data_IF_641773083114
#
_entry.id   IF_641773083114
#
_cell.length_a   1.000
_cell.length_b   1.000
_cell.length_c   1.000
_cell.angle_alpha   90.00
_cell.angle_beta   90.00
_cell.angle_gamma   90.00
#
_symmetry.space_group_name_H-M   'P 1'
#
loop_
_entity.id
_entity.type
_entity.pdbx_description
1 polymer ?
#
# COMPACT_ATOMS: atom_id res chain seq x y z
N UNK A 1 5.17 -1.53 17.82
CA UNK A 1 5.13 0.06 17.19
C UNK A 1 5.90 -0.12 16.47
N UNK A 2 5.65 0.51 14.56
CA UNK A 2 6.71 0.72 13.64
C UNK A 2 7.37 2.14 14.16
N UNK A 3 9.19 1.58 13.71
CA UNK A 3 10.45 1.99 14.46
C UNK A 3 11.47 2.07 13.56
N UNK A 4 12.44 2.34 13.60
CA UNK A 4 13.59 2.22 12.53
C UNK A 4 13.70 0.26 12.39
N UNK A 5 13.31 -0.42 13.52
CA UNK A 5 14.09 -1.29 13.76
C UNK A 5 12.75 -2.91 12.87
N UNK A 6 11.91 -2.03 13.00
CA UNK A 6 10.82 -2.79 11.86
C UNK A 6 11.16 -2.09 10.94
N UNK A 7 11.64 -1.04 10.61
CA UNK A 7 12.09 -0.70 8.76
C UNK A 7 12.58 -1.73 8.19
N UNK A 8 14.10 -1.66 8.88
CA UNK A 8 15.06 -2.21 8.79
C UNK A 8 14.43 -3.76 8.77
N UNK A 9 13.95 -4.57 9.04
CA UNK A 9 13.62 -5.86 9.55
C UNK A 9 12.00 -5.58 8.57
N UNK A 10 12.17 -4.89 7.96
CA UNK A 10 10.95 -5.42 7.08
C UNK A 10 11.14 -4.79 5.60
N UNK A 11 11.81 -3.95 5.65
CA UNK A 11 12.55 -3.36 3.69
C UNK A 11 13.25 -4.56 3.37
N UNK A 12 12.56 -5.58 1.96
CA UNK A 12 13.17 -6.44 1.35
C UNK A 12 14.54 -5.87 1.11
N UNK A 13 15.21 -7.11 1.41
CA UNK A 13 17.26 -6.88 1.09
C UNK A 13 17.66 -7.33 -0.52
N UNK A 14 15.89 -7.40 -1.22
CA UNK A 14 16.80 -8.02 -2.80
C UNK A 14 15.43 -7.23 -3.61
N UNK A 15 15.70 -6.41 -4.48
CA UNK A 15 14.77 -6.05 -5.45
C UNK A 15 14.19 -6.81 -6.13
N UNK A 16 13.22 -7.49 -6.55
CA UNK A 16 12.58 -8.11 -7.34
C UNK A 16 12.10 -7.30 -8.54
N UNK A 17 11.35 -7.91 -9.50
CA UNK A 17 10.80 -7.72 -10.67
C UNK A 17 10.06 -6.28 -10.56
N UNK A 18 9.14 -6.67 -9.40
CA UNK A 18 8.20 -5.28 -9.16
C UNK A 18 9.36 -4.15 -8.90
N UNK A 19 10.13 -4.25 -7.91
CA UNK A 19 10.95 -3.03 -7.99
C UNK A 19 11.36 -2.78 -8.58
N UNK A 20 12.12 -3.47 -9.46
CA UNK A 20 13.02 -3.12 -10.91
C UNK A 20 11.97 -2.24 -11.77
N UNK A 21 10.50 -2.63 -11.72
CA UNK A 21 9.88 -1.98 -12.68
C UNK A 21 9.42 -0.87 -12.06
N UNK A 22 9.41 -0.53 -10.76
CA UNK A 22 9.14 0.96 -10.17
C UNK A 22 10.18 1.70 -10.30
N UNK A 23 11.41 1.24 -10.25
CA UNK A 23 12.82 2.42 -10.49
C UNK A 23 12.26 2.88 -11.85
N UNK A 24 12.17 1.71 -12.50
CA UNK A 24 12.54 2.43 -13.75
C UNK A 24 11.51 3.55 -14.39
N UNK A 25 9.98 2.95 -13.71
CA UNK A 25 8.86 3.65 -13.98
C UNK A 25 9.39 5.04 -13.43
N UNK A 26 9.72 5.34 -12.01
CA UNK A 26 10.16 6.65 -11.35
C UNK A 26 11.43 7.33 -12.69
N UNK A 27 12.08 6.54 -12.96
CA UNK A 27 13.34 7.66 -13.84
C UNK A 27 12.77 7.92 -15.02
N UNK A 28 12.23 7.40 -15.33
CA UNK A 28 11.41 7.92 -16.88
C UNK A 28 10.36 9.14 -16.93
N UNK A 29 9.36 8.81 -16.00
CA UNK A 29 8.52 10.34 -15.50
C UNK A 29 10.12 11.19 -14.90
N UNK A 30 10.72 11.04 -14.19
CA UNK A 30 12.03 12.23 -14.02
C UNK A 30 12.56 12.64 -15.03
N UNK A 31 13.60 11.61 -15.81
CA UNK A 31 13.28 12.12 -17.61
C UNK A 31 12.48 12.82 -18.01
N UNK A 32 11.13 13.02 -18.00
CA UNK A 32 9.61 13.27 -18.96
C UNK A 32 9.43 14.45 -18.20
N UNK A 33 9.98 15.51 -17.13
CA UNK A 33 9.76 16.23 -16.45
C UNK A 33 7.99 16.48 -15.81
N UNK A 34 8.56 14.81 -14.94
CA UNK A 34 7.20 14.51 -14.37
C UNK A 34 5.85 14.24 -14.93
N UNK A 35 6.18 14.68 -16.40
CA UNK A 35 4.82 14.16 -17.37
C UNK A 35 4.49 12.61 -17.19
N UNK A 36 3.60 12.70 -16.92
CA UNK A 36 2.76 10.94 -17.38
C UNK A 36 1.66 11.13 -18.38
N UNK A 37 2.91 10.21 -19.88
CA UNK A 37 2.10 9.84 -21.23
C UNK A 37 1.28 8.57 -21.05
N UNK A 38 1.10 8.19 -22.00
CA UNK A 38 -0.24 6.88 -22.10
C UNK A 38 1.06 5.45 -21.57
N UNK A 39 1.70 5.53 -22.07
CA UNK A 39 2.58 4.32 -21.96
C UNK A 39 3.00 4.36 -20.47
N UNK A 40 3.83 5.57 -19.47
CA UNK A 40 3.82 5.28 -19.00
C UNK A 40 2.75 4.74 -17.70
N UNK A 41 1.71 5.42 -18.21
CA UNK A 41 0.56 5.57 -17.18
C UNK A 41 -0.19 3.75 -17.04
N UNK A 42 -0.01 3.33 -18.15
CA UNK A 42 -0.03 2.01 -18.11
C UNK A 42 0.71 0.83 -17.55
N UNK A 43 2.27 1.01 -17.23
CA UNK A 43 3.11 0.92 -16.70
C UNK A 43 3.14 0.86 -15.29
N UNK A 44 2.37 1.69 -14.78
CA UNK A 44 2.23 2.62 -13.22
C UNK A 44 0.79 1.61 -12.84
N UNK A 45 -0.57 1.69 -13.76
CA UNK A 45 -1.46 0.96 -13.58
C UNK A 45 -0.86 -0.66 -13.56
N UNK A 46 -0.21 -0.92 -14.56
CA UNK A 46 0.06 -2.77 -14.07
C UNK A 46 1.08 -2.91 -13.38
N UNK A 47 1.73 -1.96 -12.70
CA UNK A 47 2.43 -2.49 -11.62
C UNK A 47 1.86 -2.38 -10.00
N UNK A 48 0.88 -1.42 -10.26
CA UNK A 48 -0.38 -0.99 -8.93
C UNK A 48 -1.05 -2.19 -9.25
N UNK A 49 -2.08 -2.78 -9.95
CA UNK A 49 -3.58 -3.50 -10.01
C UNK A 49 -3.68 -4.26 -11.64
N UNK A 50 -2.30 -5.03 -12.07
CA UNK A 50 -1.97 -6.13 -12.29
C UNK A 50 -3.27 -7.32 -12.86
N UNK A 51 -3.85 -7.19 -11.90
CA UNK A 51 -5.29 -8.24 -11.50
C UNK A 51 -6.55 -7.70 -12.58
N UNK A 52 -6.47 -6.32 -12.81
CA UNK A 52 -7.53 -5.04 -12.95
C UNK A 52 -7.55 -4.20 -14.03
N UNK A 53 -6.96 -4.71 -14.69
CA UNK A 53 -6.56 -4.22 -16.10
C UNK A 53 -7.49 -4.03 -17.14
N UNK A 54 -8.71 -4.55 -16.72
CA UNK A 54 -9.68 -4.30 -18.05
C UNK A 54 -10.45 -3.13 -17.45
N UNK A 55 -10.32 -2.44 -16.22
CA UNK A 55 -10.94 -1.30 -15.63
C UNK A 55 -10.57 -0.28 -16.45
N UNK A 56 -9.41 -0.14 -17.08
CA UNK A 56 -8.65 0.79 -17.56
C UNK A 56 -9.44 0.64 -19.15
N UNK A 57 -10.08 1.55 -19.95
CA UNK A 57 -10.49 1.38 -21.39
C UNK A 57 -9.42 2.58 -21.89
N UNK A 58 -9.17 2.04 -23.24
CA UNK A 58 -8.14 2.59 -23.84
C UNK A 58 -8.75 3.52 -24.80
N UNK A 59 -10.63 3.55 -24.87
CA UNK A 59 -11.16 4.59 -25.36
C UNK A 59 -11.52 6.02 -24.31
N UNK A 60 -10.62 5.95 -23.24
CA UNK A 60 -10.64 7.11 -22.44
C UNK A 60 -9.01 7.40 -21.87
N UNK A 61 -8.50 6.85 -22.80
CA UNK A 61 -7.20 7.34 -23.00
C UNK A 61 -6.84 9.27 -22.67
N UNK A 62 -7.93 10.20 -23.60
CA UNK A 62 -7.41 11.41 -23.40
C UNK A 62 -8.52 12.13 -22.50
N UNK A 63 -9.33 11.37 -21.49
CA UNK A 63 -9.63 11.74 -20.79
C UNK A 63 -8.74 11.33 -19.76
N UNK A 64 -8.05 10.43 -19.31
CA UNK A 64 -6.82 10.37 -18.09
C UNK A 64 -5.84 11.40 -18.55
N UNK A 65 -5.15 11.28 -19.69
CA UNK A 65 -4.21 12.72 -20.30
C UNK A 65 -4.33 13.85 -19.31
N UNK A 66 -5.55 13.91 -19.98
CA UNK A 66 -6.48 15.77 -19.72
C UNK A 66 -6.04 15.80 -17.60
N UNK A 67 -6.83 14.28 -17.50
CA UNK A 67 -6.84 14.76 -15.70
C UNK A 67 -5.34 14.79 -14.84
N UNK A 68 -4.50 13.94 -15.82
CA UNK A 68 -3.31 14.06 -15.44
C UNK A 68 -2.67 15.83 -15.75
N UNK A 69 -2.79 16.00 -16.55
CA UNK A 69 -1.97 17.32 -16.91
C UNK A 69 -3.06 18.42 -15.82
N UNK A 70 -4.35 18.65 -15.42
CA UNK A 70 -4.80 19.30 -14.59
C UNK A 70 -3.89 18.91 -12.93
N UNK A 71 -3.59 17.96 -12.77
CA UNK A 71 -3.63 17.74 -11.25
C UNK A 71 -1.93 17.99 -11.07
N UNK A 72 -1.30 18.76 -12.49
CA UNK A 72 0.13 20.00 -11.85
C UNK A 72 0.11 21.08 -11.08
N UNK A 73 -1.90 21.66 -11.38
CA UNK A 73 -1.85 23.27 -11.29
C UNK A 73 -2.54 23.06 -9.82
N UNK A 74 -2.77 21.88 -9.19
CA UNK A 74 -3.49 21.71 -8.11
C UNK A 74 -3.00 21.47 -6.81
N UNK A 75 -3.00 22.03 -5.89
CA UNK A 75 -2.40 22.30 -4.77
C UNK A 75 -2.52 20.67 -4.00
N UNK A 76 -1.48 20.47 -3.19
CA UNK A 76 -1.25 18.98 -2.88
C UNK A 76 -2.38 18.29 -2.03
N UNK A 77 -3.23 19.25 -1.63
CA UNK A 77 -4.27 18.72 -0.82
C UNK A 77 -5.23 18.26 -1.54
N UNK A 78 -5.85 18.81 -2.51
CA UNK A 78 -6.68 18.49 -3.82
C UNK A 78 -6.35 17.57 -4.81
N UNK A 79 -5.32 17.13 -4.93
CA UNK A 79 -5.00 16.07 -5.91
C UNK A 79 -5.05 14.93 -6.10
N UNK A 80 -5.54 14.46 -4.75
CA UNK A 80 -5.77 12.55 -4.14
C UNK A 80 -7.57 13.00 -4.43
N UNK A 81 -8.01 14.09 -3.92
CA UNK A 81 -9.55 14.77 -4.60
C UNK A 81 -10.29 14.45 -5.73
N UNK A 82 -9.12 15.14 -6.31
CA UNK A 82 -9.30 15.15 -7.88
C UNK A 82 -9.45 14.34 -8.77
N UNK A 83 -9.00 12.85 -7.80
CA UNK A 83 -9.42 11.60 -8.67
C UNK A 83 -10.62 10.76 -8.28
N UNK A 84 -10.97 11.14 -7.30
CA UNK A 84 -12.34 11.12 -6.64
C UNK A 84 -13.37 11.78 -7.33
N UNK A 85 -13.47 13.35 -7.33
CA UNK A 85 -14.47 14.04 -8.44
C UNK A 85 -13.48 15.03 -9.54
N UNK A 86 -13.54 14.54 -10.74
CA UNK A 86 -13.11 15.39 -11.53
C UNK A 86 -13.57 17.05 -11.42
N UNK A 87 -13.62 18.34 -12.00
CA UNK A 87 -14.45 19.62 -11.76
C UNK A 87 -15.47 19.01 -13.19
N UNK A 88 -15.41 18.18 -14.08
CA UNK A 88 -16.85 17.73 -14.27
C UNK A 88 -17.52 16.82 -14.07
N UNK A 89 -17.14 16.37 -12.67
CA UNK A 89 -18.16 15.24 -12.02
C UNK A 89 -17.62 13.78 -12.63
N UNK A 90 -17.17 13.60 -13.42
CA UNK A 90 -16.88 12.46 -14.04
C UNK A 90 -15.67 11.74 -13.56
N UNK A 91 -16.07 10.26 -12.61
CA UNK A 91 -14.94 9.70 -12.10
C UNK A 91 -14.02 8.85 -13.31
N UNK A 92 -12.74 8.62 -13.09
CA UNK A 92 -11.85 8.26 -14.17
C UNK A 92 -12.04 6.88 -13.71
N UNK A 93 -12.46 6.04 -15.07
CA UNK A 93 -12.55 4.80 -14.49
C UNK A 93 -11.25 3.79 -14.10
N UNK A 94 -11.75 2.88 -13.47
CA UNK A 94 -10.74 2.02 -13.11
C UNK A 94 -9.51 3.14 -12.04
N UNK A 95 -9.60 4.45 -12.07
CA UNK A 95 -9.12 5.09 -10.71
C UNK A 95 -9.52 5.40 -9.70
N UNK A 96 -9.63 4.42 -8.52
CA UNK A 96 -9.88 4.00 -7.32
C UNK A 96 -8.40 4.31 -6.79
N UNK A 97 -8.96 5.44 -5.24
CA UNK A 97 -7.35 6.19 -3.72
C UNK A 97 -6.30 5.21 -4.03
N UNK A 98 -6.57 3.69 -4.13
CA UNK A 98 -5.54 3.13 -4.32
C UNK A 98 -4.03 3.25 -5.24
N UNK A 99 -5.33 3.49 -6.54
CA UNK A 99 -4.33 3.85 -8.20
C UNK A 99 -4.23 4.88 -8.11
N UNK A 100 -5.06 6.42 -7.68
CA UNK A 100 -4.65 7.89 -7.51
C UNK A 100 -3.40 8.04 -6.84
N UNK A 101 -3.64 7.48 -5.26
CA UNK A 101 -2.16 7.52 -4.39
C UNK A 101 -0.78 6.95 -5.02
N UNK A 102 -0.71 6.32 -6.16
CA UNK A 102 0.22 5.43 -6.83
C UNK A 102 1.18 6.45 -7.90
N UNK A 103 -0.26 6.88 -8.29
CA UNK A 103 -0.08 7.90 -9.32
C UNK A 103 0.56 8.68 -9.24
N UNK A 104 -0.33 9.24 -7.80
CA UNK A 104 0.32 10.75 -7.41
C UNK A 104 2.00 10.58 -6.54
N UNK A 105 2.25 9.25 -5.81
CA UNK A 105 3.60 8.41 -5.47
C UNK A 105 4.43 8.77 -6.79
N UNK A 106 4.23 8.25 -7.84
CA UNK A 106 5.15 8.59 -8.82
C UNK A 106 5.65 9.78 -9.56
N UNK A 107 4.85 10.42 -9.30
CA UNK A 107 4.89 12.38 -9.60
C UNK A 107 5.77 12.84 -8.45
N UNK A 108 5.54 12.67 -7.03
CA UNK A 108 5.64 13.16 -6.35
C UNK A 108 5.73 12.31 -4.92
N UNK A 109 6.97 11.40 -5.26
CA UNK A 109 7.68 10.60 -4.42
C UNK A 109 7.37 10.57 -2.84
N UNK A 110 8.37 11.78 -2.51
CA UNK A 110 8.12 12.27 -1.45
C UNK A 110 7.21 12.96 -0.43
N UNK A 111 5.93 13.41 -1.03
CA UNK A 111 4.80 14.02 -0.47
C UNK A 111 3.73 13.06 -0.40
N UNK A 112 3.42 11.79 -1.74
CA UNK A 112 2.36 10.90 -1.15
C UNK A 112 2.65 9.47 -1.42
N UNK A 113 2.21 9.40 -0.01
CA UNK A 113 2.47 7.67 0.17
C UNK A 113 1.51 6.78 -0.31
N UNK A 114 2.14 5.87 -0.94
CA UNK A 114 1.35 4.73 -2.02
C UNK A 114 0.34 4.01 -0.65
N UNK A 115 -1.21 4.37 -1.22
CA UNK A 115 -1.96 3.90 -0.23
C UNK A 115 -2.35 2.19 -0.66
N UNK A 116 -2.45 0.93 0.40
CA UNK A 116 -2.65 -0.02 -0.21
C UNK A 116 -3.45 -0.92 0.85
N UNK A 117 -4.52 -2.03 0.23
CA UNK A 117 -5.36 -2.73 1.46
C UNK A 117 -4.31 -3.54 2.43
N UNK A 118 -3.20 -3.85 2.11
CA UNK A 118 -1.88 -4.40 2.88
C UNK A 118 -1.37 -3.46 3.70
N UNK A 119 -1.10 -2.10 3.14
CA UNK A 119 -0.17 -1.28 4.40
C UNK A 119 -1.41 -0.76 5.55
N UNK A 120 -2.59 -0.76 4.82
CA UNK A 120 -3.64 -0.31 5.98
C UNK A 120 -3.78 -1.44 6.68
N UNK A 121 -4.00 -2.58 6.17
CA UNK A 121 -4.16 -4.03 6.86
C UNK A 121 -2.95 -3.75 8.35
N UNK A 122 -1.33 -3.86 7.92
CA UNK A 122 -0.31 -3.75 8.67
C UNK A 122 -0.58 -2.48 9.48
N UNK A 123 -0.63 -1.38 9.18
CA UNK A 123 -1.02 0.01 10.08
C UNK A 123 -2.27 -0.57 10.88
N UNK A 124 -3.26 -1.25 10.61
CA UNK A 124 -4.67 -1.51 11.48
C UNK A 124 -4.11 -2.72 12.60
N UNK A 125 -3.12 -3.65 12.17
CA UNK A 125 -2.52 -4.61 13.07
C UNK A 125 -1.70 -4.30 13.92
N UNK A 126 -1.13 -3.40 14.14
CA UNK A 126 0.04 -2.15 15.08
C UNK A 126 -0.88 -1.33 15.75
N UNK A 127 -2.10 -1.26 15.34
CA UNK A 127 -2.85 -0.54 16.22
C UNK A 127 -2.78 1.49 15.92
N UNK A 128 -2.22 1.45 14.82
CA UNK A 128 -1.98 2.98 14.59
C UNK A 128 -2.86 3.32 13.71
N UNK A 129 -4.27 2.42 13.25
CA UNK A 129 -5.27 2.69 12.84
C UNK A 129 -6.49 1.98 13.12
N UNK A 130 -7.60 2.44 13.81
CA UNK A 130 -8.56 1.96 14.68
C UNK A 130 -9.29 1.01 13.60
N UNK A 131 -9.60 1.12 12.31
CA UNK A 131 -10.30 0.22 11.41
C UNK A 131 -9.35 0.35 10.29
N UNK A 132 -9.64 -0.44 8.66
CA UNK A 132 -9.08 -0.92 7.52
C UNK A 132 -9.96 0.20 6.73
N UNK A 133 -11.23 0.96 7.31
CA UNK A 133 -11.86 1.92 6.63
C UNK A 133 -11.53 3.38 6.67
N UNK A 134 -10.63 3.90 6.44
CA UNK A 134 -10.00 5.19 6.81
C UNK A 134 -9.93 5.98 5.83
N UNK A 135 -10.03 7.71 5.84
CA UNK A 135 -9.76 8.55 4.61
C UNK A 135 -8.28 8.36 4.25
N UNK A 136 -8.06 8.66 2.86
CA UNK A 136 -6.25 8.89 2.56
C UNK A 136 -5.70 10.12 3.36
N UNK A 137 -6.07 10.83 3.54
CA UNK A 137 -6.27 11.97 5.33
C UNK A 137 -4.79 11.58 6.51
N UNK A 138 -5.82 10.53 7.00
CA UNK A 138 -5.65 10.02 8.32
C UNK A 138 -4.44 8.99 7.37
N UNK A 139 -4.68 7.78 7.28
CA UNK A 139 -3.48 7.43 6.29
C UNK A 139 -2.24 7.97 6.19
N UNK A 140 -1.93 9.13 5.16
CA UNK A 140 -1.26 9.92 5.29
C UNK A 140 -0.52 10.68 6.68
N UNK A 141 -1.04 10.84 7.74
CA UNK A 141 -1.11 11.36 8.87
C UNK A 141 -0.21 10.20 9.66
N UNK A 142 -0.69 9.09 9.30
CA UNK A 142 -0.20 8.04 10.11
C UNK A 142 1.44 7.91 9.41
N UNK A 143 1.62 7.14 8.18
CA UNK A 143 2.57 7.51 7.39
C UNK A 143 3.87 8.60 7.78
N UNK A 144 3.14 9.68 7.57
CA UNK A 144 4.26 11.27 8.33
C UNK A 144 4.67 11.17 9.36
N UNK A 145 3.81 10.40 10.51
CA UNK A 145 4.12 10.22 11.55
C UNK A 145 5.33 9.10 12.11
N UNK A 146 5.27 7.67 11.17
CA UNK A 146 6.20 7.02 10.90
C UNK A 146 7.84 7.70 10.47
N UNK A 147 7.67 8.43 9.23
CA UNK A 147 8.57 8.81 8.50
C UNK A 147 9.29 9.77 9.18
N UNK A 148 8.88 11.04 10.11
CA UNK A 148 9.18 11.49 10.96
C UNK A 148 10.33 11.29 12.04
N UNK A 149 9.58 10.04 12.89
CA UNK A 149 10.23 9.32 13.88
C UNK A 149 11.37 8.74 13.39
N UNK A 150 11.20 8.51 12.19
CA UNK A 150 12.55 7.83 11.71
C UNK A 150 13.59 8.25 11.24
N UNK A 151 13.51 10.07 11.53
CA UNK A 151 14.47 10.93 10.96
C UNK A 151 14.12 10.78 9.34
N UNK A 152 13.30 10.43 8.86
CA UNK A 152 13.43 10.77 7.44
C UNK A 152 14.90 9.87 6.64
N UNK A 153 15.48 8.67 7.45
CA UNK A 153 16.51 7.92 7.32
C UNK A 153 15.78 6.72 5.80
N UNK A 154 14.12 6.90 5.93
CA UNK A 154 13.13 6.28 4.64
C UNK A 154 12.35 6.94 3.88
N UNK A 155 12.78 6.86 2.69
CA UNK A 155 11.53 6.93 2.09
C UNK A 155 10.52 6.75 1.90
N UNK A 156 9.27 7.04 1.16
CA UNK A 156 7.95 6.86 1.62
C UNK A 156 7.75 5.86 1.07
N UNK A 157 8.71 5.09 -0.10
CA UNK A 157 8.46 4.00 -0.89
C UNK A 157 9.06 2.98 -0.02
N UNK A 158 10.15 3.01 0.59
CA UNK A 158 10.62 2.63 1.67
C UNK A 158 9.22 1.73 2.88
N UNK A 159 8.93 2.43 3.39
CA UNK A 159 8.23 2.21 4.32
C UNK A 159 6.97 1.76 3.93
N UNK A 160 6.61 1.97 2.40
CA UNK A 160 5.58 1.21 1.98
C UNK A 160 5.73 -0.32 1.78
N UNK A 161 6.78 -0.53 1.49
CA UNK A 161 7.20 -1.49 0.91
C UNK A 161 7.18 -2.61 2.33
N UNK A 162 8.02 -1.98 3.19
CA UNK A 162 8.40 -2.60 4.76
C UNK A 162 6.82 -2.74 5.33
N UNK A 163 5.96 -2.03 5.03
CA UNK A 163 4.55 -2.71 5.55
C UNK A 163 3.82 -3.87 4.48
N UNK A 164 3.84 -3.71 3.32
CA UNK A 164 3.81 -4.74 2.04
C UNK A 164 4.25 -5.70 2.77
N UNK A 165 5.66 -5.77 2.85
CA UNK A 165 6.31 -7.83 3.34
C UNK A 165 5.63 -7.99 4.30
N UNK A 166 4.91 -6.85 5.38
CA UNK A 166 4.74 -7.33 6.29
C UNK A 166 3.52 -8.25 6.62
N UNK A 167 3.14 -7.35 5.36
CA UNK A 167 1.54 -7.90 5.53
C UNK A 167 1.58 -9.53 4.60
N UNK A 168 2.72 -9.47 3.72
CA UNK A 168 2.71 -10.57 2.68
C UNK A 168 3.45 -11.87 3.69
N UNK A 169 4.14 -11.98 4.45
CA UNK A 169 4.24 -12.51 5.49
C UNK A 169 3.42 -12.88 6.28
N UNK A 170 2.90 -12.29 6.82
CA UNK A 170 1.89 -12.17 8.01
C UNK A 170 0.99 -13.49 7.09
N UNK A 171 0.06 -13.17 5.93
CA UNK A 171 -0.98 -13.62 5.01
C UNK A 171 -0.27 -14.99 4.82
N UNK A 172 1.23 -15.28 4.40
CA UNK A 172 1.30 -16.73 4.19
C UNK A 172 1.80 -17.65 5.67
N UNK A 173 2.24 -16.79 6.73
CA UNK A 173 2.14 -17.67 7.97
C UNK A 173 0.62 -18.27 8.33
N UNK A 174 -0.27 -17.38 7.94
CA UNK A 174 -2.13 -17.46 8.39
C UNK A 174 -2.26 -18.73 7.74
N UNK A 175 -2.08 -18.88 6.76
CA UNK A 175 -2.50 -19.93 5.29
C UNK A 175 -1.64 -21.42 5.91
N UNK A 176 -0.33 -21.08 6.41
CA UNK A 176 0.45 -22.33 7.00
C UNK A 176 -0.34 -23.07 8.24
N UNK A 177 -0.85 -22.24 9.09
CA UNK A 177 -1.38 -22.43 10.72
C UNK A 177 -2.49 -22.82 9.98
N UNK A 178 -2.99 -22.55 9.12
CA UNK A 178 -4.33 -23.32 9.09
C UNK A 178 -4.50 -24.34 7.82
N UNK A 179 -3.38 -25.25 7.70
CA UNK A 179 -3.13 -26.30 6.97
C UNK A 179 -3.23 -26.31 5.54
N UNK A 180 -3.23 -25.18 5.32
CA UNK A 180 -3.56 -25.14 3.67
C UNK A 180 -1.99 -25.31 3.05
N UNK A 181 -1.82 -26.62 2.19
CA UNK A 181 -0.79 -27.15 1.76
C UNK A 181 -0.03 -25.86 1.10
N UNK A 182 1.18 -25.41 1.69
CA UNK A 182 2.11 -24.57 0.99
C UNK A 182 3.52 -25.07 1.34
N UNK A 183 3.83 -26.46 0.83
CA UNK A 183 5.05 -27.06 1.28
C UNK A 183 6.33 -26.16 0.27
N UNK A 184 5.95 -25.69 -0.52
CA UNK A 184 6.39 -24.60 -1.66
C UNK A 184 6.67 -23.88 -1.56
N UNK A 185 5.54 -23.21 -0.72
CA UNK A 185 6.38 -21.32 -0.44
C UNK A 185 6.86 -20.99 0.90
N UNK A 186 6.46 -21.98 1.44
CA UNK A 186 7.62 -22.31 2.96
C UNK A 186 8.76 -22.14 2.60
N UNK A 187 9.80 -23.19 1.40
CA UNK A 187 11.04 -23.47 1.32
C UNK A 187 11.72 -21.85 1.17
N UNK A 188 11.00 -21.27 0.24
CA UNK A 188 11.78 -19.94 -0.51
C UNK A 188 11.37 -18.75 0.75
N UNK A 189 10.60 -18.81 1.41
CA UNK A 189 10.40 -17.45 2.62
C UNK A 189 10.25 -17.48 3.49
N UNK A 190 10.94 -19.14 4.32
CA UNK A 190 11.56 -19.34 5.75
C UNK A 190 13.31 -18.69 6.00
N UNK A 191 13.87 -18.15 4.30
CA UNK A 191 14.98 -17.90 4.85
C UNK A 191 15.21 -16.14 5.68
N UNK A 192 14.11 -16.12 6.70
CA UNK A 192 13.93 -14.99 7.20
C UNK A 192 14.19 -15.51 8.42
N UNK A 193 15.09 -14.40 9.38
CA UNK A 193 15.34 -14.18 10.61
C UNK A 193 14.40 -14.40 11.41
N UNK A 194 15.06 -15.53 12.78
CA UNK A 194 14.03 -15.72 13.69
C UNK A 194 13.18 -14.64 14.15
N UNK A 195 14.16 -13.44 14.65
CA UNK A 195 13.13 -12.32 15.19
C UNK A 195 11.72 -11.67 14.45
N UNK A 196 11.95 -12.07 13.07
CA UNK A 196 10.76 -11.52 12.44
C UNK A 196 9.57 -12.48 12.41
N UNK A 197 10.00 -13.88 12.81
CA UNK A 197 9.14 -15.22 12.81
C UNK A 197 8.28 -14.61 14.46
N UNK A 198 8.86 -14.60 14.88
CA UNK A 198 8.45 -14.35 16.43
C UNK A 198 7.74 -13.44 16.73
N UNK A 199 7.71 -12.23 15.78
CA UNK A 199 6.75 -10.60 15.87
C UNK A 199 5.66 -11.19 15.04
N UNK A 200 5.86 -11.98 14.09
CA UNK A 200 4.80 -12.46 13.34
C UNK A 200 3.90 -13.36 14.16
N UNK A 201 4.40 -14.36 14.69
CA UNK A 201 3.73 -15.05 16.13
C UNK A 201 3.00 -14.25 16.73
N UNK A 202 3.53 -13.36 17.17
CA UNK A 202 2.74 -12.34 18.36
C UNK A 202 1.53 -11.53 17.75
N UNK A 203 2.14 -10.77 16.42
CA UNK A 203 0.67 -10.18 15.54
C UNK A 203 -0.25 -11.12 15.72
N UNK A 204 -0.18 -12.51 15.21
CA UNK A 204 -0.97 -13.66 14.71
C UNK A 204 -1.66 -13.70 16.28
N UNK A 205 -1.31 -14.13 17.30
CA UNK A 205 -1.88 -14.25 18.80
C UNK A 205 -2.94 -13.31 19.11
N UNK A 206 -2.09 -12.02 19.17
CA UNK A 206 -2.69 -11.06 19.44
C UNK A 206 -4.33 -10.48 18.50
N UNK A 207 -4.18 -10.92 17.09
CA UNK A 207 -5.30 -10.66 16.03
C UNK A 207 -6.38 -11.81 16.97
N UNK A 208 -6.11 -13.00 17.25
CA UNK A 208 -6.89 -14.23 17.43
C UNK A 208 -7.43 -14.27 18.94
N UNK A 209 -6.56 -13.54 19.80
CA UNK A 209 -7.07 -12.79 21.29
C UNK A 209 -8.32 -11.87 20.76
N UNK A 210 -7.94 -11.20 20.23
CA UNK A 210 -8.86 -9.92 19.99
C UNK A 210 -10.36 -10.25 19.37
N UNK A 211 -10.05 -11.41 18.39
CA UNK A 211 -11.07 -11.86 17.95
C UNK A 211 -11.68 -12.93 19.12
N UNK A 212 -11.27 -13.52 19.91
CA UNK A 212 -12.52 -14.33 20.69
C UNK A 212 -13.15 -13.08 21.72
N UNK A 213 -12.61 -12.89 21.90
CA UNK A 213 -13.04 -11.01 22.96
C UNK A 213 -14.21 -10.82 22.43
N UNK A 214 -14.33 -10.23 20.60
CA UNK A 214 -15.37 -10.31 20.59
C UNK A 214 -16.59 -11.49 19.67
N UNK A 215 -16.12 -12.55 20.01
CA UNK A 215 -16.94 -13.46 19.70
C UNK A 215 -17.84 -13.51 20.70
N UNK A 216 -17.33 -13.77 21.84
CA UNK A 216 -17.45 -13.17 23.60
C UNK A 216 -18.47 -12.10 23.75
N UNK A 217 -18.38 -10.89 23.42
CA UNK A 217 -19.31 -9.99 22.87
C UNK A 217 -20.31 -10.49 22.64
N UNK A 218 -20.26 -10.86 21.47
CA UNK A 218 -21.53 -11.40 20.40
C UNK A 218 -22.41 -11.86 20.72
N UNK A 219 -21.83 -13.37 21.69
CA UNK A 219 -22.56 -14.51 22.64
C UNK A 219 -23.03 -13.71 23.73
N UNK A 220 -22.68 -13.09 24.49
CA UNK A 220 -23.34 -12.37 25.19
C UNK A 220 -24.91 -11.49 24.90
N UNK A 221 -24.40 -10.63 23.94
CA UNK A 221 -25.42 -9.85 23.03
C UNK A 221 -26.77 -10.88 22.60
N UNK A 222 -26.39 -12.09 22.38
CA UNK A 222 -27.43 -13.03 21.89
C UNK A 222 -28.09 -13.59 22.80
N UNK A 223 -27.51 -13.84 23.80
CA UNK A 223 -28.64 -14.73 25.10
C UNK A 223 -28.80 -13.32 26.28
N UNK A 224 -28.74 -12.23 25.82
CA UNK A 224 -29.48 -11.41 26.41
C UNK A 224 -31.11 -10.72 25.56
#
# INVERSE_FOLDING_TARGET
MINRKFLQNWIPIYKNESEIEYEDILKKIQENDLYIDWAIFKRIYDWKASRSKKYIVEKNKELYLSAFKEIYDLKDEEKIYFFKETKHRKKLPGILEPVASTILHFIYPNKFPIRDVRTVGTLTDKGLLRKRKISYKDYKTEIFKIYNNCKREFSLRKIDRALFTNSEEKELLSRVLRGKNVITDIAIHLKNPQERRLELIMDLENSFKANLVKLDNLKKEITR
#
